data_IF_745671483030
#
_entry.id   IF_745671483030
#
_cell.length_a   1.000
_cell.length_b   1.000
_cell.length_c   1.000
_cell.angle_alpha   90.00
_cell.angle_beta   90.00
_cell.angle_gamma   90.00
#
_symmetry.space_group_name_H-M   'P 1'
#
loop_
_entity.id
_entity.type
_entity.pdbx_description
1 polymer ?
#
# COMPACT_ATOMS: atom_id res chain seq x y z
N UNK A 1 -8.97 -14.57 10.03
CA UNK A 1 -7.91 -13.89 9.96
C UNK A 1 -7.60 -12.50 8.99
N UNK A 2 -8.29 -11.14 10.23
CA UNK A 2 -8.38 -10.07 8.89
C UNK A 2 -7.58 -9.80 8.11
N UNK A 3 -7.94 -9.19 6.92
CA UNK A 3 -7.28 -9.01 5.72
C UNK A 3 -7.21 -7.37 5.53
N UNK A 4 -6.28 -7.28 6.52
CA UNK A 4 -6.16 -5.19 6.58
C UNK A 4 -4.82 -5.19 6.29
N UNK A 5 -4.54 -4.38 4.91
CA UNK A 5 -3.21 -3.97 4.69
C UNK A 5 -2.96 -2.33 4.38
N UNK A 6 -1.91 -2.10 5.13
CA UNK A 6 -1.81 -0.14 4.48
C UNK A 6 -0.78 -0.06 3.06
N UNK A 7 -1.12 0.84 2.80
CA UNK A 7 -1.10 0.85 1.19
C UNK A 7 -0.11 2.34 1.12
N UNK A 8 1.09 2.45 0.83
CA UNK A 8 1.67 3.91 0.85
C UNK A 8 2.54 3.61 -1.22
N UNK A 9 2.22 4.90 -1.83
CA UNK A 9 2.36 4.42 -2.93
C UNK A 9 3.94 5.56 -3.49
N UNK A 10 4.73 5.31 -3.60
CA UNK A 10 6.02 6.72 -4.11
C UNK A 10 5.52 8.14 -4.91
N UNK A 11 5.88 9.06 -4.41
CA UNK A 11 5.50 9.83 -4.57
C UNK A 11 3.86 10.65 -4.19
N UNK A 12 3.02 9.57 -3.37
CA UNK A 12 2.33 10.19 -2.73
C UNK A 12 2.55 10.37 -0.90
N UNK A 13 1.69 11.34 -0.74
CA UNK A 13 2.13 11.82 0.43
C UNK A 13 1.36 10.90 1.60
N UNK A 14 0.42 10.51 0.98
CA UNK A 14 -0.67 10.06 2.59
C UNK A 14 -0.53 8.53 2.46
N UNK A 15 -1.38 7.81 3.10
CA UNK A 15 -1.29 6.36 3.10
C UNK A 15 -2.82 5.59 2.70
N UNK A 16 -2.79 4.63 2.26
CA UNK A 16 -4.33 4.25 2.39
C UNK A 16 -4.06 2.94 3.48
N UNK A 17 -5.75 2.73 4.13
CA UNK A 17 -6.09 1.76 4.45
C UNK A 17 -7.00 0.79 3.98
N UNK A 18 -6.52 -0.49 3.31
CA UNK A 18 -7.44 -1.34 2.67
C UNK A 18 -7.69 -2.35 3.45
N UNK A 19 -8.77 -2.49 3.76
CA UNK A 19 -9.74 -3.82 4.21
C UNK A 19 -10.11 -4.63 3.35
N UNK A 20 -10.04 -5.74 2.83
CA UNK A 20 -10.27 -6.25 1.71
C UNK A 20 -11.45 -7.64 2.06
N UNK A 21 -12.00 -7.62 3.77
CA UNK A 21 -12.88 -8.10 4.06
C UNK A 21 -14.14 -7.51 4.12
N UNK A 22 -14.19 -6.25 4.15
CA UNK A 22 -15.06 -4.77 3.77
C UNK A 22 -15.22 -4.53 2.03
N UNK A 23 -14.12 -5.27 1.57
CA UNK A 23 -14.08 -4.28 0.10
C UNK A 23 -13.85 -2.88 0.06
N UNK A 24 -12.88 -2.21 0.71
CA UNK A 24 -12.87 -0.64 1.05
C UNK A 24 -11.67 -0.73 1.18
N UNK A 25 -11.04 1.23 0.68
CA UNK A 25 -10.14 1.79 0.57
C UNK A 25 -9.94 2.96 1.07
N UNK A 26 -9.80 3.72 2.36
CA UNK A 26 -9.80 4.71 2.96
C UNK A 26 -8.15 5.67 3.21
N UNK A 27 -8.33 6.84 3.09
CA UNK A 27 -7.27 7.60 3.69
C UNK A 27 -7.27 7.39 4.61
N UNK A 28 -5.71 7.03 5.49
CA UNK A 28 -5.18 7.16 6.45
C UNK A 28 -4.04 8.24 7.12
N UNK A 29 -4.31 8.88 8.04
CA UNK A 29 -3.28 9.59 8.69
C UNK A 29 -3.08 8.76 9.65
N UNK A 30 -1.50 8.73 9.70
CA UNK A 30 -1.01 8.19 10.48
C UNK A 30 -0.15 8.80 11.58
N UNK A 31 0.00 7.46 12.41
CA UNK A 31 0.11 8.57 13.96
C UNK A 31 1.18 7.18 15.05
N UNK A 32 1.61 7.51 15.72
CA UNK A 32 2.65 6.53 16.15
C UNK A 32 4.04 5.81 15.66
N UNK A 33 4.12 4.46 15.61
CA UNK A 33 5.66 4.07 14.78
C UNK A 33 4.94 3.99 13.38
N UNK A 34 3.68 4.04 12.89
CA UNK A 34 2.77 3.61 11.73
C UNK A 34 3.41 5.59 11.24
N UNK A 35 3.42 6.30 11.75
CA UNK A 35 4.07 7.50 10.99
C UNK A 35 5.75 7.64 10.93
N UNK A 36 6.73 7.06 11.96
CA UNK A 36 7.95 6.77 11.69
C UNK A 36 8.28 6.00 10.54
N UNK A 37 7.18 5.22 10.25
CA UNK A 37 7.24 4.07 9.23
C UNK A 37 7.17 4.68 7.75
N UNK A 38 6.12 5.34 7.75
CA UNK A 38 5.37 6.34 6.90
C UNK A 38 6.85 7.73 6.09
N UNK A 39 7.15 7.83 7.37
CA UNK A 39 8.73 8.74 7.25
C UNK A 39 9.60 8.28 6.32
N UNK A 40 9.87 6.82 6.94
CA UNK A 40 11.31 5.91 6.27
C UNK A 40 10.99 5.72 4.69
N UNK A 41 9.54 5.73 4.67
CA UNK A 41 8.82 5.77 3.12
C UNK A 41 9.23 6.71 2.00
N UNK A 42 8.90 7.89 2.96
CA UNK A 42 9.17 9.14 2.09
C UNK A 42 10.54 9.44 1.94
N UNK A 43 11.86 8.98 2.78
CA UNK A 43 12.84 8.75 2.54
C UNK A 43 13.51 7.46 1.44
N UNK A 44 12.30 7.23 0.42
CA UNK A 44 12.75 6.50 -0.41
C UNK A 44 12.46 4.57 0.05
N UNK A 45 12.80 4.77 1.47
CA UNK A 45 12.43 3.37 2.12
C UNK A 45 11.54 2.40 1.31
N UNK A 46 11.61 1.45 1.52
CA UNK A 46 10.34 0.27 1.57
C UNK A 46 10.11 -0.60 2.38
N UNK A 47 8.59 -0.77 2.55
CA UNK A 47 8.48 -1.74 4.01
C UNK A 47 7.45 -2.41 3.97
N UNK A 48 7.41 -3.58 3.87
CA UNK A 48 6.99 -5.32 3.88
C UNK A 48 6.61 -6.00 4.90
N UNK A 49 5.92 -6.21 5.31
CA UNK A 49 5.76 -7.58 6.45
C UNK A 49 4.56 -8.07 6.31
N UNK A 50 4.32 -9.51 6.34
CA UNK A 50 3.38 -10.11 6.08
C UNK A 50 2.51 -10.01 5.09
N UNK A 51 3.44 -9.87 4.00
CA UNK A 51 2.55 -9.98 2.17
C UNK A 51 3.47 -10.53 1.40
N UNK A 52 2.95 -11.09 0.46
CA UNK A 52 3.48 -12.73 -0.53
C UNK A 52 3.71 -11.79 -1.49
N UNK A 53 3.28 -10.69 -1.92
CA UNK A 53 3.12 -10.14 -3.23
C UNK A 53 2.72 -8.28 -3.34
N UNK A 54 3.36 -7.28 -3.38
CA UNK A 54 3.32 -5.73 -3.44
C UNK A 54 3.61 -5.29 -4.68
N UNK A 55 2.84 -4.76 -5.52
CA UNK A 55 3.14 -4.14 -6.64
C UNK A 55 2.42 -3.28 -7.44
N UNK A 56 2.77 -2.17 -7.39
CA UNK A 56 2.06 -0.83 -7.99
C UNK A 56 2.00 -0.49 -9.27
N UNK A 57 0.44 -0.87 -9.92
CA UNK A 57 0.55 -0.81 -11.61
C UNK A 57 0.02 0.36 -12.13
N UNK A 58 0.31 0.48 -13.66
CA UNK A 58 -0.22 1.81 -13.89
C UNK A 58 -1.50 2.44 -14.00
N UNK A 59 -2.17 1.04 -14.42
CA UNK A 59 -3.82 1.18 -14.30
C UNK A 59 -4.37 -0.29 -13.99
N UNK A 60 -5.55 -0.20 -13.61
CA UNK A 60 -6.56 -1.63 -13.61
C UNK A 60 -6.76 -2.26 -14.45
N UNK A 61 -6.33 -2.00 -15.51
CA UNK A 61 -6.71 -3.13 -16.75
C UNK A 61 -5.50 -3.52 -16.90
N UNK A 62 -4.30 -2.95 -16.91
CA UNK A 62 -2.74 -3.76 -16.88
C UNK A 62 -2.94 -4.89 -15.74
N UNK A 63 -3.13 -4.45 -14.80
CA UNK A 63 -3.78 -6.06 -13.49
C UNK A 63 -4.26 -6.71 -13.97
N UNK A 64 -5.84 -6.21 -14.53
CA UNK A 64 -6.61 -7.14 -15.28
C UNK A 64 -6.17 -8.42 -16.38
N UNK A 65 -5.18 -7.91 -17.04
CA UNK A 65 -4.87 -8.43 -18.68
C UNK A 65 -3.82 -9.42 -17.49
N UNK A 66 -3.33 -9.42 -16.87
CA UNK A 66 -2.39 -10.33 -16.06
C UNK A 66 -1.02 -10.07 -16.72
N UNK A 67 -0.72 -8.99 -17.18
CA UNK A 67 0.41 -8.26 -17.09
C UNK A 67 1.04 -7.85 -16.07
N UNK A 68 2.13 -8.31 -16.08
CA UNK A 68 3.25 -7.72 -14.75
C UNK A 68 4.40 -7.03 -15.13
N UNK A 69 4.38 -5.77 -15.17
CA UNK A 69 5.46 -4.57 -15.30
C UNK A 69 6.75 -4.74 -14.23
N UNK A 70 7.21 -5.70 -14.19
CA UNK A 70 8.76 -6.08 -13.38
C UNK A 70 9.98 -5.57 -13.46
#
# INVERSE_FOLDING_TARGET
MTKVVIIGIPGETGLWLADLDAGTVTPLNPTGDLATASNLRKAGGIIVKGIDLAVAVSSAQVALSGHFDG
#
